data_IF_549948269555
#
_entry.id   IF_549948269555
#
_cell.length_a   1.000
_cell.length_b   1.000
_cell.length_c   1.000
_cell.angle_alpha   90.00
_cell.angle_beta   90.00
_cell.angle_gamma   90.00
#
_symmetry.space_group_name_H-M   'P 1'
#
loop_
_entity.id
_entity.type
_entity.pdbx_description
1 polymer ?
#
# COMPACT_ATOMS: atom_id res chain seq x y z
N UNK A 1 12.70 -16.82 -13.02
CA UNK A 1 11.92 -15.91 -13.52
C UNK A 1 11.92 -16.95 -15.02
N UNK A 2 11.11 -17.10 -16.26
CA UNK A 2 11.17 -17.38 -17.20
C UNK A 2 10.84 -16.57 -18.64
N UNK A 3 11.41 -15.19 -18.81
CA UNK A 3 10.94 -14.48 -19.52
C UNK A 3 10.52 -15.12 -21.14
N UNK A 4 10.43 -16.29 -21.57
CA UNK A 4 10.07 -16.99 -22.45
C UNK A 4 8.84 -17.11 -22.76
N UNK A 5 7.92 -17.26 -21.79
CA UNK A 5 6.63 -17.33 -21.83
C UNK A 5 5.57 -15.69 -22.03
N UNK A 6 6.41 -14.37 -21.76
CA UNK A 6 5.85 -13.23 -21.96
C UNK A 6 5.89 -12.59 -23.76
N UNK A 7 4.59 -12.28 -23.83
CA UNK A 7 4.28 -11.75 -25.02
C UNK A 7 5.31 -10.17 -25.08
N UNK A 8 5.94 -10.14 -26.66
CA UNK A 8 6.94 -9.20 -26.69
C UNK A 8 6.61 -8.00 -25.79
N UNK A 9 5.56 -7.86 -26.34
CA UNK A 9 5.54 -5.80 -25.67
C UNK A 9 5.80 -6.01 -23.84
N UNK A 10 5.59 -7.24 -23.08
CA UNK A 10 5.45 -7.39 -22.10
C UNK A 10 6.99 -7.24 -21.46
N UNK A 11 7.88 -8.73 -22.39
CA UNK A 11 9.00 -8.58 -22.25
C UNK A 11 10.20 -7.44 -22.33
N UNK A 12 9.84 -6.42 -23.77
CA UNK A 12 10.67 -5.17 -23.52
C UNK A 12 10.50 -4.32 -22.60
N UNK A 13 9.14 -4.11 -22.17
CA UNK A 13 9.34 -3.81 -20.67
C UNK A 13 9.53 -4.62 -19.00
N UNK A 14 9.97 -5.11 -19.52
CA UNK A 14 10.17 -6.07 -18.12
C UNK A 14 11.34 -5.79 -17.57
N UNK A 15 10.83 -5.93 -16.01
CA UNK A 15 12.00 -5.06 -15.00
C UNK A 15 13.02 -6.17 -14.70
N UNK A 16 14.16 -5.78 -14.29
CA UNK A 16 14.91 -6.41 -13.03
C UNK A 16 14.09 -7.03 -12.75
N UNK A 17 13.74 -8.20 -11.96
CA UNK A 17 12.68 -8.58 -10.80
C UNK A 17 13.63 -9.28 -9.62
N UNK A 18 14.08 -8.66 -8.18
CA UNK A 18 14.62 -8.79 -7.39
C UNK A 18 14.16 -8.82 -5.68
N UNK A 19 14.66 -10.22 -5.08
CA UNK A 19 14.01 -10.68 -3.75
C UNK A 19 15.26 -9.66 -2.74
N UNK A 20 14.91 -9.02 -2.17
CA UNK A 20 15.93 -8.81 -0.50
C UNK A 20 15.76 -9.34 0.75
N UNK A 21 15.85 -10.03 1.25
CA UNK A 21 15.97 -11.07 2.72
C UNK A 21 16.06 -10.19 3.15
N UNK A 22 15.19 -9.73 4.52
CA UNK A 22 15.84 -9.24 5.88
C UNK A 22 15.86 -9.71 7.01
N UNK A 23 16.32 -9.03 8.02
CA UNK A 23 16.14 -9.34 9.55
C UNK A 23 15.55 -8.79 10.41
N UNK A 24 14.57 -8.81 11.25
CA UNK A 24 14.03 -8.11 12.36
C UNK A 24 15.52 -7.54 13.31
N UNK A 25 15.64 -6.14 13.28
CA UNK A 25 16.55 -5.48 14.05
C UNK A 25 16.57 -5.97 15.85
N UNK A 26 17.34 -6.05 16.11
CA UNK A 26 17.58 -6.58 17.52
C UNK A 26 16.39 -5.93 18.64
N UNK A 27 16.06 -4.66 17.96
CA UNK A 27 15.56 -4.36 19.50
C UNK A 27 14.05 -4.56 19.51
N UNK A 28 13.55 -5.31 17.90
CA UNK A 28 11.92 -5.90 18.40
C UNK A 28 12.50 -7.07 19.05
N UNK A 29 13.12 -7.41 19.99
CA UNK A 29 13.28 -9.18 20.48
C UNK A 29 12.77 -9.20 21.58
N UNK A 30 11.18 -8.59 21.70
CA UNK A 30 10.26 -8.75 22.94
C UNK A 30 8.92 -9.74 22.72
N UNK A 31 7.89 -9.00 23.25
CA UNK A 31 6.68 -10.34 23.14
C UNK A 31 6.15 -10.68 21.15
N UNK A 32 6.15 -11.69 21.03
CA UNK A 32 5.91 -12.00 19.43
C UNK A 32 4.98 -10.99 18.45
N UNK A 33 3.87 -10.87 19.21
CA UNK A 33 3.35 -9.87 18.47
C UNK A 33 3.52 -8.41 18.12
N UNK A 34 3.74 -8.09 19.29
CA UNK A 34 4.24 -6.52 19.65
C UNK A 34 5.05 -6.90 18.59
N UNK A 35 6.40 -7.66 18.63
CA UNK A 35 7.86 -7.85 17.49
C UNK A 35 7.64 -7.88 16.22
N UNK A 36 6.40 -8.52 15.35
CA UNK A 36 6.03 -8.54 14.26
C UNK A 36 5.34 -7.57 13.24
N UNK A 37 4.26 -6.66 14.86
CA UNK A 37 3.67 -5.29 13.99
C UNK A 37 4.90 -4.17 14.24
N UNK A 38 5.35 -4.28 15.28
CA UNK A 38 6.97 -3.49 14.73
C UNK A 38 7.57 -3.55 13.52
N UNK A 39 8.45 -5.04 13.35
CA UNK A 39 8.80 -5.13 12.36
C UNK A 39 7.99 -4.72 10.99
N UNK A 40 6.81 -5.18 11.07
CA UNK A 40 5.72 -4.72 9.69
C UNK A 40 5.91 -2.87 9.63
N UNK A 41 5.72 -2.50 10.93
CA UNK A 41 6.09 -0.57 10.37
C UNK A 41 7.25 -0.62 9.88
N UNK A 42 8.75 -1.17 10.50
CA UNK A 42 9.56 -0.77 10.21
C UNK A 42 10.13 -0.77 8.70
N UNK A 43 9.63 -2.42 8.07
CA UNK A 43 9.52 -2.10 6.60
C UNK A 43 8.41 -0.93 5.95
N UNK A 44 7.58 -1.04 6.32
CA UNK A 44 6.79 0.08 5.72
C UNK A 44 7.92 1.46 5.72
N UNK A 45 8.61 1.76 6.97
CA UNK A 45 9.01 2.82 6.73
C UNK A 45 9.99 3.02 6.11
N UNK A 46 10.96 1.96 5.59
CA UNK A 46 12.08 1.98 4.66
C UNK A 46 11.85 1.89 3.39
N UNK A 47 11.14 1.15 3.38
CA UNK A 47 10.25 1.05 1.71
C UNK A 47 10.17 2.60 1.45
N UNK A 48 9.19 3.53 2.01
CA UNK A 48 8.79 4.99 2.15
C UNK A 48 9.94 5.82 1.80
N UNK A 49 10.98 5.75 2.82
CA UNK A 49 11.71 6.52 2.89
C UNK A 49 12.84 6.05 1.93
N UNK A 50 13.11 4.87 0.94
CA UNK A 50 13.88 4.22 -0.02
C UNK A 50 13.43 5.21 -1.36
N UNK A 51 11.78 5.51 -1.44
CA UNK A 51 11.12 6.20 -2.63
C UNK A 51 11.97 7.77 -2.71
N UNK A 52 11.70 8.12 -1.46
CA UNK A 52 12.01 9.59 -1.24
C UNK A 52 13.98 10.12 -1.46
N UNK A 53 14.56 8.77 -1.00
CA UNK A 53 16.15 9.06 -1.12
C UNK A 53 16.67 8.81 -2.51
N UNK A 54 15.87 7.84 -3.38
CA UNK A 54 16.04 7.67 -4.52
C UNK A 54 15.87 8.60 -5.51
N UNK A 55 14.71 9.79 -5.59
CA UNK A 55 14.60 10.89 -6.08
C UNK A 55 15.49 12.13 -5.30
N UNK A 56 15.73 12.13 -4.11
CA UNK A 56 16.68 13.38 -3.78
C UNK A 56 17.98 12.55 -4.54
N UNK A 57 18.37 11.72 -4.52
CA UNK A 57 19.61 11.01 -5.40
C UNK A 57 19.71 11.62 -6.48
N UNK A 58 18.90 11.66 -6.99
CA UNK A 58 18.49 11.27 -8.47
C UNK A 58 19.20 10.50 -8.91
N UNK A 59 19.02 8.80 -8.18
CA UNK A 59 19.22 7.84 -8.55
C UNK A 59 18.16 7.32 -9.41
N UNK A 60 18.56 7.16 -11.07
CA UNK A 60 17.93 6.98 -12.05
C UNK A 60 18.10 4.94 -12.01
N UNK A 61 17.36 4.01 -12.04
CA UNK A 61 17.66 2.63 -12.41
C UNK A 61 17.53 2.71 -14.21
N UNK A 62 18.88 1.78 -14.71
CA UNK A 62 18.94 1.85 -16.53
C UNK A 62 18.00 0.86 -16.67
N UNK A 63 17.19 1.45 -16.73
CA UNK A 63 15.84 0.69 -17.58
C UNK A 63 14.98 1.45 -18.09
N UNK A 64 14.35 1.21 -19.49
CA UNK A 64 13.60 1.94 -20.44
C UNK A 64 12.41 2.51 -19.73
N UNK A 65 12.45 2.67 -18.36
CA UNK A 65 11.21 3.32 -17.86
C UNK A 65 11.39 4.10 -16.67
N UNK A 66 12.94 4.11 -16.50
CA UNK A 66 13.50 4.84 -15.31
C UNK A 66 12.95 5.18 -13.79
N UNK A 67 12.05 3.50 -13.66
CA UNK A 67 11.29 3.59 -12.46
C UNK A 67 11.65 2.43 -11.44
N UNK A 68 11.86 2.28 -10.33
CA UNK A 68 12.30 1.81 -9.32
C UNK A 68 11.39 1.27 -8.31
N UNK A 69 10.22 0.31 -8.36
CA UNK A 69 9.16 -0.18 -7.91
C UNK A 69 9.66 -1.63 -6.83
N UNK A 70 8.81 -1.34 -5.48
CA UNK A 70 9.13 -1.92 -4.53
C UNK A 70 7.43 -2.64 -4.42
N UNK A 71 7.14 -3.98 -5.15
CA UNK A 71 5.72 -4.64 -5.33
C UNK A 71 5.51 -5.07 -3.64
N UNK A 72 6.05 -5.32 -2.80
CA UNK A 72 6.06 -5.71 -1.38
C UNK A 72 6.80 -5.93 -0.44
N UNK A 73 6.73 -5.39 0.61
CA UNK A 73 8.08 -5.63 1.66
C UNK A 73 7.51 -5.60 2.93
N UNK A 74 7.48 -6.96 3.44
CA UNK A 74 6.83 -7.25 4.32
C UNK A 74 7.20 -8.98 4.93
N UNK A 75 7.17 -9.22 6.16
CA UNK A 75 7.52 -10.37 6.55
C UNK A 75 6.21 -11.57 6.36
N UNK A 76 4.97 -11.05 6.61
CA UNK A 76 3.64 -11.66 6.40
C UNK A 76 3.36 -12.08 5.14
N UNK A 77 3.44 -10.62 3.98
CA UNK A 77 3.11 -10.71 2.32
C UNK A 77 3.84 -10.55 1.62
N UNK A 78 3.87 -11.31 0.19
CA UNK A 78 4.77 -11.20 -0.93
C UNK A 78 3.50 -10.91 -1.79
N UNK A 79 3.96 -10.43 -2.93
CA UNK A 79 3.50 -9.88 -4.32
C UNK A 79 4.26 -10.44 -5.28
N UNK A 80 3.74 -11.56 -6.33
CA UNK A 80 4.18 -11.92 -7.07
C UNK A 80 2.96 -11.38 -8.32
N UNK A 81 3.58 -10.19 -9.13
CA UNK A 81 2.95 -9.81 -10.01
C UNK A 81 3.21 -9.66 -11.56
N UNK A 82 2.45 -9.28 -12.46
CA UNK A 82 3.37 -8.34 -13.86
C UNK A 82 2.58 -8.28 -14.75
N UNK A 83 2.75 -8.23 -16.04
CA UNK A 83 2.08 -8.00 -17.18
C UNK A 83 1.92 -9.34 -18.11
N UNK A 84 1.41 -10.19 -17.49
CA UNK A 84 0.77 -11.36 -18.18
C UNK A 84 -0.60 -11.51 -17.97
N UNK A 85 -0.94 -12.68 -18.64
CA UNK A 85 -2.17 -13.14 -18.84
C UNK A 85 -2.20 -14.31 -17.24
N UNK A 86 -3.40 -14.30 -16.89
CA UNK A 86 -3.50 -14.92 -15.48
C UNK A 86 -2.89 -16.56 -15.62
N UNK A 87 -2.87 -17.62 -16.43
CA UNK A 87 -2.45 -18.36 -16.85
C UNK A 87 -1.30 -18.20 -17.28
N UNK A 88 -0.27 -17.28 -17.29
CA UNK A 88 1.05 -17.25 -17.94
C UNK A 88 1.92 -17.14 -16.46
N UNK A 89 0.99 -16.04 -15.52
CA UNK A 89 2.13 -15.89 -14.42
C UNK A 89 2.49 -17.14 -13.41
N UNK A 90 1.72 -18.27 -13.32
CA UNK A 90 3.31 -19.63 -12.90
C UNK A 90 3.97 -20.01 -13.53
N UNK A 91 3.59 -19.70 -15.11
CA UNK A 91 4.89 -19.98 -15.94
C UNK A 91 6.20 -19.37 -15.86
N UNK A 92 5.76 -17.89 -15.40
CA UNK A 92 6.75 -17.02 -15.35
C UNK A 92 7.64 -16.91 -14.31
N UNK A 93 6.69 -17.44 -13.67
CA UNK A 93 7.31 -17.24 -11.71
C UNK A 93 7.12 -18.77 -11.38
N UNK A 94 8.66 -19.25 -11.44
CA UNK A 94 8.53 -20.60 -11.10
C UNK A 94 8.13 -21.12 -9.69
N UNK A 95 8.49 -20.05 -8.95
CA UNK A 95 8.38 -19.97 -7.44
C UNK A 95 6.81 -20.12 -6.89
N UNK A 96 5.91 -20.10 -8.31
CA UNK A 96 4.62 -20.19 -7.26
C UNK A 96 3.63 -21.55 -8.03
N UNK A 97 5.13 -22.12 -8.49
CA UNK A 97 4.65 -23.93 -9.01
C UNK A 97 5.58 -24.78 -8.18
N UNK A 98 6.59 -24.26 -7.12
CA UNK A 98 7.27 -24.85 -6.30
C UNK A 98 6.27 -25.30 -4.71
N UNK A 99 6.30 -26.80 -4.65
CA UNK A 99 5.78 -27.54 -3.90
C UNK A 99 5.73 -27.11 -2.50
N UNK A 100 7.30 -26.36 -2.37
CA UNK A 100 7.24 -25.48 -0.71
C UNK A 100 6.98 -23.92 -0.90
N UNK A 101 6.29 -23.75 -1.96
CA UNK A 101 5.47 -22.55 -2.19
C UNK A 101 4.32 -22.87 -1.03
N UNK A 102 3.90 -22.56 0.24
CA UNK A 102 2.69 -22.75 0.75
C UNK A 102 1.94 -21.72 1.48
N UNK A 103 0.76 -21.37 1.51
CA UNK A 103 0.04 -20.32 2.41
C UNK A 103 -1.12 -20.30 2.59
N UNK A 104 -1.45 -19.45 3.90
CA UNK A 104 -2.54 -19.49 4.21
C UNK A 104 -3.73 -19.25 3.39
N UNK A 105 -3.52 -18.04 2.83
CA UNK A 105 -4.77 -17.42 1.54
C UNK A 105 -3.88 -16.84 0.72
N UNK A 106 -4.98 -16.21 -0.33
CA UNK A 106 -4.45 -16.26 -1.70
C UNK A 106 -5.17 -14.53 -1.80
N UNK A 107 -4.48 -13.29 -2.33
CA UNK A 107 -5.33 -12.76 -3.14
C UNK A 107 -5.28 -12.60 -4.31
N UNK A 108 -5.76 -12.83 -5.47
CA UNK A 108 -5.44 -12.58 -6.98
C UNK A 108 -6.35 -11.67 -7.38
N UNK A 109 -5.74 -11.00 -8.65
CA UNK A 109 -6.39 -9.60 -9.56
C UNK A 109 -5.83 -10.07 -10.81
N UNK A 110 -6.94 -9.70 -11.75
CA UNK A 110 -6.51 -9.86 -13.16
C UNK A 110 -7.28 -8.12 -13.12
N UNK A 111 -6.35 -7.23 -14.03
CA UNK A 111 -6.94 -6.09 -14.24
C UNK A 111 -7.22 -6.22 -15.68
N UNK A 112 -8.28 -5.46 -16.24
CA UNK A 112 -8.87 -4.90 -17.64
C UNK A 112 -7.98 -3.41 -17.88
N UNK A 113 -7.23 -2.91 -18.97
CA UNK A 113 -6.69 -1.34 -18.52
C UNK A 113 -7.16 -0.95 -20.30
N UNK A 114 -7.05 0.19 -20.39
CA UNK A 114 -7.90 0.68 -21.04
C UNK A 114 -6.21 1.06 -21.65
N UNK A 115 -5.18 1.00 -21.67
CA UNK A 115 -4.12 1.75 -22.38
C UNK A 115 -2.98 0.52 -22.95
N UNK A 116 -2.44 0.63 -23.84
CA UNK A 116 -1.79 -0.13 -24.85
C UNK A 116 -0.27 -0.46 -24.47
N UNK A 117 0.17 0.62 -23.63
CA UNK A 117 1.50 0.56 -23.22
C UNK A 117 1.29 -0.15 -21.86
N UNK A 118 2.12 -1.74 -21.45
CA UNK A 118 2.69 -2.35 -20.74
C UNK A 118 3.29 -1.17 -19.71
N UNK A 119 2.72 -1.35 -18.12
CA UNK A 119 3.78 -0.93 -17.04
C UNK A 119 3.44 -1.76 -15.96
N UNK A 120 4.75 -2.58 -15.32
CA UNK A 120 4.75 -3.81 -14.86
C UNK A 120 3.98 -3.25 -13.40
N UNK A 121 4.24 -1.94 -12.47
CA UNK A 121 4.02 -1.81 -11.23
C UNK A 121 3.06 -1.31 -11.27
N UNK A 122 1.60 -0.88 -12.79
CA UNK A 122 0.09 -1.15 -12.40
C UNK A 122 -0.58 -2.30 -12.16
N UNK A 123 0.23 -3.26 -12.74
CA UNK A 123 -0.61 -4.64 -12.16
C UNK A 123 -0.79 -4.41 -10.49
N UNK A 124 -1.93 -5.47 -10.32
CA UNK A 124 -1.98 -5.88 -9.27
C UNK A 124 -2.33 -7.36 -8.51
N UNK A 125 -2.38 -7.82 -7.22
CA UNK A 125 -2.32 -6.65 -6.21
C UNK A 125 -1.66 -5.82 -5.78
N UNK A 126 -1.83 -4.93 -5.00
CA UNK A 126 -0.99 -3.81 -4.42
C UNK A 126 -0.55 -4.36 -3.10
N UNK A 127 -0.21 -3.86 -1.99
CA UNK A 127 0.49 -3.91 -1.03
C UNK A 127 -0.38 -4.59 -0.41
N UNK A 128 -1.62 -4.38 0.16
CA UNK A 128 -2.78 -4.60 0.72
C UNK A 128 -4.22 -4.73 0.61
N UNK A 129 -4.04 -3.97 -0.26
CA UNK A 129 -5.45 -4.04 -1.13
C UNK A 129 -5.16 -4.78 -2.89
N UNK A 130 -6.30 -5.81 -3.28
CA UNK A 130 -6.86 -6.02 -4.77
C UNK A 130 -7.98 -4.93 -4.72
N UNK A 131 -8.05 -4.03 -5.98
CA UNK A 131 -9.53 -3.49 -6.45
C UNK A 131 -9.50 -3.50 -7.69
N UNK A 132 -10.84 -4.01 -8.14
CA UNK A 132 -11.85 -3.84 -9.06
C UNK A 132 -12.48 -2.92 -8.96
N UNK A 133 -12.91 -1.80 -9.89
CA UNK A 133 -13.69 -0.64 -9.82
C UNK A 133 -12.44 0.48 -10.53
N UNK A 134 -12.98 1.92 -9.99
CA UNK A 134 -12.48 3.16 -10.73
C UNK A 134 -13.21 3.93 -9.81
N UNK A 135 -12.38 4.62 -8.85
CA UNK A 135 -12.29 5.68 -8.01
C UNK A 135 -12.57 7.16 -9.02
N UNK A 136 -14.05 7.49 -8.67
CA UNK A 136 -13.93 8.61 -9.31
C UNK A 136 -13.82 9.86 -8.83
N UNK A 137 -13.72 9.91 -7.66
CA UNK A 137 -13.62 10.99 -6.37
C UNK A 137 -12.27 11.73 -6.54
N UNK A 138 -10.94 10.93 -7.33
CA UNK A 138 -9.95 10.59 -7.15
C UNK A 138 -8.86 12.00 -6.97
N UNK A 139 -9.90 13.07 -7.85
CA UNK A 139 -8.64 14.00 -7.69
C UNK A 139 -8.94 15.22 -6.39
N UNK A 140 -10.27 14.95 -6.47
CA UNK A 140 -10.85 15.54 -4.66
C UNK A 140 -9.61 15.25 -3.44
N UNK A 141 -9.28 13.27 -3.21
CA UNK A 141 -9.59 12.72 -2.12
C UNK A 141 -7.70 13.14 -2.45
N UNK A 142 -7.05 13.25 -3.38
CA UNK A 142 -5.77 13.53 -3.98
C UNK A 142 -5.00 14.75 -3.51
N UNK A 143 -6.16 16.00 -3.70
CA UNK A 143 -5.69 17.17 -3.24
C UNK A 143 -6.26 17.71 -1.67
N UNK A 144 -7.04 16.93 -1.21
CA UNK A 144 -7.01 16.54 0.50
C UNK A 144 -5.96 16.00 1.29
N UNK A 145 -5.44 15.07 0.90
CA UNK A 145 -4.34 14.18 1.47
C UNK A 145 -3.40 14.86 1.30
N UNK A 146 -2.90 16.00 0.08
CA UNK A 146 -1.95 16.81 -0.13
C UNK A 146 -1.84 18.11 0.84
N UNK A 147 -3.49 18.39 1.09
CA UNK A 147 -3.45 19.89 2.16
C UNK A 147 -3.16 19.45 3.62
N UNK A 148 -3.42 18.13 3.98
CA UNK A 148 -3.30 17.61 5.13
C UNK A 148 -1.77 17.86 5.29
N UNK A 149 -0.75 16.96 3.97
CA UNK A 149 0.60 16.62 4.59
C UNK A 149 1.08 17.98 4.62
N UNK A 150 0.90 19.35 3.96
CA UNK A 150 1.33 20.48 3.81
C UNK A 150 1.11 21.19 5.32
N UNK A 151 0.02 20.63 6.14
CA UNK A 151 -0.60 21.63 7.34
C UNK A 151 0.29 21.55 7.85
N UNK A 152 1.39 20.58 8.28
CA UNK A 152 2.27 20.18 9.55
C UNK A 152 3.75 20.27 9.18
N UNK A 153 3.68 21.38 10.46
CA UNK A 153 5.43 21.32 10.38
C UNK A 153 5.82 20.46 11.55
N UNK A 154 6.03 18.96 11.75
CA UNK A 154 6.81 18.62 12.47
C UNK A 154 8.28 18.97 12.47
N UNK A 155 8.88 19.42 13.80
CA UNK A 155 10.25 19.77 14.06
C UNK A 155 11.05 18.74 13.81
N UNK A 156 12.31 19.10 13.05
CA UNK A 156 13.35 18.02 12.30
C UNK A 156 13.69 17.24 13.26
N UNK A 157 13.88 17.31 14.48
CA UNK A 157 14.47 16.99 15.81
C UNK A 157 13.37 15.26 15.67
N UNK A 158 12.04 15.90 15.94
CA UNK A 158 11.02 14.64 16.02
C UNK A 158 11.16 13.94 14.82
N UNK A 159 11.56 14.48 13.48
CA UNK A 159 11.50 13.15 12.43
C UNK A 159 13.01 12.08 12.26
N UNK A 160 14.20 12.66 13.19
CA UNK A 160 15.31 11.96 13.10
C UNK A 160 14.62 10.86 14.27
N UNK A 161 14.17 11.24 15.40
CA UNK A 161 13.67 10.42 16.17
C UNK A 161 12.78 8.88 15.19
N UNK A 162 12.23 9.50 14.11
CA UNK A 162 11.23 8.25 13.44
C UNK A 162 11.44 7.40 12.44
N UNK A 163 13.12 7.57 12.20
CA UNK A 163 14.01 6.60 11.48
C UNK A 163 14.87 6.15 12.48
N UNK A 164 15.01 6.19 13.68
CA UNK A 164 16.24 5.81 14.49
C UNK A 164 16.07 4.59 14.67
N UNK A 165 17.57 4.00 14.34
CA UNK A 165 17.44 2.64 14.33
C UNK A 165 17.97 2.04 15.55
N UNK A 166 17.53 2.76 16.77
CA UNK A 166 17.57 2.56 18.07
C UNK A 166 16.16 2.94 18.41
N UNK A 167 15.44 3.76 18.50
CA UNK A 167 13.76 3.81 18.66
C UNK A 167 12.65 3.94 17.34
N UNK A 168 11.73 3.09 17.41
CA UNK A 168 10.40 2.82 16.86
C UNK A 168 9.41 3.29 17.24
N UNK A 169 9.24 3.83 18.43
CA UNK A 169 8.25 4.11 19.52
C UNK A 169 7.20 5.28 19.06
N UNK A 170 8.45 6.38 17.68
CA UNK A 170 6.94 7.15 17.51
C UNK A 170 6.14 6.78 16.38
N UNK A 171 5.78 6.12 15.52
CA UNK A 171 5.08 6.03 15.10
C UNK A 171 3.65 5.25 15.80
N UNK A 172 3.72 5.11 16.99
CA UNK A 172 2.95 4.98 17.91
C UNK A 172 1.32 6.06 18.10
N UNK A 173 2.07 7.08 17.55
CA UNK A 173 0.91 8.41 18.06
C UNK A 173 0.37 8.74 16.78
N UNK A 174 0.36 7.89 15.76
CA UNK A 174 -0.13 8.33 14.46
C UNK A 174 -1.67 8.04 14.25
N UNK A 175 -2.30 7.98 14.98
CA UNK A 175 -4.10 7.23 15.41
C UNK A 175 -5.06 8.65 14.80
N UNK A 176 -4.39 10.07 14.77
CA UNK A 176 -5.38 10.46 13.46
C UNK A 176 -4.70 10.53 12.17
N UNK A 177 -5.27 10.64 11.23
CA UNK A 177 -5.43 10.45 10.11
C UNK A 177 -4.80 11.70 9.23
N UNK A 178 -4.20 12.65 10.14
CA UNK A 178 -3.62 13.61 10.74
C UNK A 178 -2.23 13.68 10.18
N UNK A 179 -1.46 12.84 11.22
CA UNK A 179 -0.20 12.69 11.18
C UNK A 179 0.63 11.52 9.94
N UNK A 180 1.45 12.10 8.96
CA UNK A 180 1.89 11.94 7.68
C UNK A 180 3.20 12.40 8.01
N UNK A 181 4.62 11.89 8.68
CA UNK A 181 5.54 12.69 8.40
C UNK A 181 5.92 13.05 7.42
N UNK A 182 6.85 14.49 6.82
CA UNK A 182 6.95 15.16 6.03
C UNK A 182 8.50 14.33 5.18
N UNK A 183 9.09 13.38 6.41
CA UNK A 183 9.85 12.72 5.61
C UNK A 183 9.54 11.67 4.89
N UNK A 184 7.86 11.17 4.38
CA UNK A 184 7.19 9.89 3.72
C UNK A 184 6.46 10.61 2.55
N UNK A 185 6.62 12.47 2.19
CA UNK A 185 5.96 12.29 1.41
C UNK A 185 6.70 12.13 0.15
N UNK A 186 6.06 12.43 -1.02
CA UNK A 186 4.75 12.34 -1.04
C UNK A 186 3.64 11.17 -0.92
N UNK A 187 2.73 10.83 -0.12
CA UNK A 187 1.78 9.57 0.16
C UNK A 187 1.54 9.35 -0.99
N UNK A 188 0.85 10.13 -1.94
CA UNK A 188 0.13 10.18 -3.07
C UNK A 188 0.07 10.90 -3.91
N UNK A 189 0.11 10.10 -5.63
CA UNK A 189 0.12 11.17 -6.69
C UNK A 189 -0.45 10.90 -7.33
N UNK A 190 -0.98 12.10 -7.99
CA UNK A 190 -1.96 12.04 -9.43
C UNK A 190 -1.56 11.61 -10.64
N UNK A 191 0.33 10.75 -10.28
CA UNK A 191 0.96 9.89 -11.56
C UNK A 191 0.57 8.50 -11.43
N UNK A 192 0.01 8.34 -10.30
CA UNK A 192 -0.51 6.98 -10.09
C UNK A 192 -1.70 6.44 -10.30
N UNK A 193 -1.83 5.10 -10.42
CA UNK A 193 -3.44 4.96 -10.48
C UNK A 193 -4.07 5.20 -9.15
N UNK A 194 -5.48 5.36 -9.23
CA UNK A 194 -6.39 5.24 -8.56
C UNK A 194 -6.31 4.45 -7.39
N UNK A 195 -6.00 3.16 -7.55
CA UNK A 195 -5.59 2.16 -6.81
C UNK A 195 -4.46 1.87 -5.55
N UNK A 196 -3.49 2.54 -6.79
CA UNK A 196 -2.39 2.81 -6.12
C UNK A 196 -2.23 4.03 -5.06
N UNK A 197 -3.43 4.69 -5.75
CA UNK A 197 -3.35 6.13 -4.22
C UNK A 197 -4.30 5.39 -2.74
N UNK A 198 -4.92 4.45 -3.04
CA UNK A 198 -6.11 4.15 -2.04
C UNK A 198 -5.69 2.88 -1.39
N UNK A 199 -4.74 2.36 -2.12
CA UNK A 199 -3.62 1.27 -1.20
C UNK A 199 -2.81 1.76 -0.70
N UNK A 200 -2.23 3.13 -0.16
CA UNK A 200 -1.02 3.62 -0.28
C UNK A 200 -1.88 4.00 0.97
N UNK A 201 -3.10 5.33 0.64
CA UNK A 201 -3.79 5.63 2.31
C UNK A 201 -4.26 4.60 3.18
N UNK A 202 -4.72 3.31 2.34
CA UNK A 202 -5.34 2.49 3.40
C UNK A 202 -3.65 1.53 4.23
N UNK A 203 -3.00 1.58 3.62
CA UNK A 203 -1.46 1.11 3.95
C UNK A 203 -1.19 1.62 5.22
N UNK A 204 -1.25 3.22 4.90
CA UNK A 204 -0.90 4.44 6.00
C UNK A 204 -1.64 3.84 7.48
N UNK A 205 -3.25 4.31 6.93
CA UNK A 205 -3.80 3.46 8.64
C UNK A 205 -3.83 2.43 9.10
N UNK A 206 -3.62 1.41 8.49
CA UNK A 206 -3.17 0.28 9.05
C UNK A 206 -1.70 0.29 10.16
N UNK A 207 -1.06 0.81 8.83
CA UNK A 207 0.06 0.72 9.96
C UNK A 207 0.17 1.97 11.32
N UNK A 208 -0.86 2.71 11.50
CA UNK A 208 -1.29 3.58 12.18
C UNK A 208 -2.12 2.84 13.37
N UNK A 209 -2.13 1.32 13.45
CA UNK A 209 -2.71 0.92 14.55
C UNK A 209 -4.38 0.82 14.12
N UNK A 210 -4.78 1.57 12.80
CA UNK A 210 -6.38 0.89 12.60
C UNK A 210 -6.38 0.20 12.42
N UNK A 211 -7.65 -0.61 12.75
CA UNK A 211 -7.72 -2.26 12.12
C UNK A 211 -8.12 -2.18 10.96
N UNK A 212 -7.57 -3.27 10.28
CA UNK A 212 -8.09 -3.07 8.41
C UNK A 212 -9.26 -2.54 8.20
N UNK A 213 -9.97 -3.47 8.51
CA UNK A 213 -11.89 -2.91 8.87
C UNK A 213 -12.64 -1.86 8.63
N UNK A 214 -11.73 -0.95 9.87
CA UNK A 214 -12.29 -0.15 10.65
C UNK A 214 -11.64 1.29 9.10
N UNK A 215 -10.11 0.86 8.85
CA UNK A 215 -9.68 2.07 7.98
C UNK A 215 -10.47 1.58 6.37
N UNK A 216 -10.79 0.80 6.43
CA UNK A 216 -11.66 0.64 5.11
C UNK A 216 -13.18 0.89 4.77
N UNK A 217 -13.69 0.69 5.90
CA UNK A 217 -15.26 1.64 5.97
C UNK A 217 -15.06 3.01 6.46
N UNK A 218 -13.78 3.46 7.05
CA UNK A 218 -13.05 5.25 6.69
C UNK A 218 -13.31 5.62 5.52
N UNK A 219 -12.43 4.83 4.59
CA UNK A 219 -11.56 5.44 3.74
C UNK A 219 -13.08 5.15 2.22
N UNK A 220 -13.80 3.97 2.42
CA UNK A 220 -14.83 3.52 1.48
C UNK A 220 -16.47 3.66 2.47
N UNK A 221 -16.57 4.61 2.72
CA UNK A 221 -17.76 4.08 4.10
C UNK A 221 -19.15 4.11 3.37
N UNK A 222 -19.89 3.13 3.67
CA UNK A 222 -21.26 2.78 3.27
C UNK A 222 -22.13 3.95 3.45
N UNK A 223 -23.23 3.88 2.69
CA UNK A 223 -24.37 4.98 2.61
C UNK A 223 -25.20 4.32 4.11
N UNK A 224 -25.00 5.04 5.19
CA UNK A 224 -25.55 5.07 6.32
C UNK A 224 -26.88 5.77 6.79
N UNK A 225 -26.85 6.76 6.32
CA UNK A 225 -28.01 7.71 6.50
C UNK A 225 -29.06 7.25 6.26
N UNK A 226 -29.87 7.05 7.17
CA UNK A 226 -31.47 6.60 7.11
C UNK A 226 -31.51 5.22 6.53
N UNK A 227 -30.41 4.07 6.91
CA UNK A 227 -30.47 2.92 6.83
C UNK A 227 -31.22 1.82 7.66
N UNK A 228 -31.85 1.33 7.18
CA UNK A 228 -32.87 0.17 8.32
C UNK A 228 -32.33 -0.67 8.62
N UNK A 229 -31.29 -1.22 7.87
CA UNK A 229 -30.33 -2.40 8.79
C UNK A 229 -29.52 -1.79 9.61
N UNK A 230 -29.19 -0.23 10.14
CA UNK A 230 -28.40 0.28 10.73
C UNK A 230 -29.47 0.96 12.30
N UNK A 231 -30.82 0.53 12.23
CA UNK A 231 -31.68 1.22 13.52
C UNK A 231 -31.05 0.97 14.78
N UNK A 232 -30.84 -0.16 14.98
CA UNK A 232 -30.48 -1.12 16.49
C UNK A 232 -28.74 -1.11 16.59
N UNK A 233 -28.15 -0.38 15.75
CA UNK A 233 -26.77 -0.46 15.80
C UNK A 233 -26.04 1.17 15.31
N UNK A 234 -26.97 1.92 16.71
CA UNK A 234 -26.21 3.55 16.63
C UNK A 234 -24.66 4.08 16.62
N UNK A 235 -24.01 3.02 17.15
CA UNK A 235 -22.43 3.13 17.33
C UNK A 235 -21.70 2.90 15.88
N UNK A 236 -22.34 2.16 14.84
CA UNK A 236 -22.03 2.25 13.44
C UNK A 236 -22.11 3.35 12.62
N UNK A 237 -23.31 4.02 12.95
CA UNK A 237 -23.53 5.22 12.93
C UNK A 237 -22.97 6.54 13.03
N UNK A 238 -22.64 6.72 14.89
CA UNK A 238 -22.00 7.09 15.15
C UNK A 238 -20.10 7.42 14.86
N UNK A 239 -19.53 6.12 13.79
CA UNK A 239 -18.90 5.50 13.64
C UNK A 239 -18.67 6.26 12.02
N UNK A 240 -19.42 6.37 11.27
CA UNK A 240 -19.49 6.89 10.37
C UNK A 240 -19.40 8.46 9.99
N UNK A 241 -20.34 8.91 11.20
CA UNK A 241 -20.41 10.24 11.50
C UNK A 241 -18.72 10.96 11.79
N UNK A 242 -18.05 10.70 12.69
CA UNK A 242 -17.06 10.68 13.30
C UNK A 242 -15.85 10.69 12.09
N UNK A 243 -15.69 9.67 11.39
CA UNK A 243 -15.00 9.41 10.16
C UNK A 243 -15.27 10.27 9.25
N UNK A 244 -16.63 10.27 8.93
CA UNK A 244 -16.84 11.45 7.49
C UNK A 244 -16.66 12.86 7.50
N UNK A 245 -16.21 13.28 8.66
CA UNK A 245 -16.02 14.51 9.58
C UNK A 245 -14.19 14.74 9.37
N UNK A 246 -13.81 13.93 9.11
CA UNK A 246 -12.15 13.62 9.52
C UNK A 246 -11.39 13.42 8.05
N UNK A 247 -12.27 12.52 7.05
CA UNK A 247 -12.13 11.69 5.71
C UNK A 247 -13.01 11.49 4.93
N UNK A 248 -12.61 12.52 3.40
CA UNK A 248 -13.47 12.28 2.12
C UNK A 248 -14.08 11.05 1.37
N UNK A 249 -15.16 10.34 1.66
CA UNK A 249 -14.99 9.14 0.61
C UNK A 249 -14.52 8.35 -0.15
N UNK A 250 -13.25 7.84 -0.61
CA UNK A 250 -12.73 7.53 -1.65
C UNK A 250 -14.21 7.10 -2.83
N UNK A 251 -14.85 7.06 -3.15
CA UNK A 251 -16.05 7.18 -4.02
C UNK A 251 -16.10 6.52 -5.31
N UNK A 252 -16.45 5.78 -5.87
CA UNK A 252 -16.91 4.94 -7.17
C UNK A 252 -17.12 3.24 -6.93
N UNK A 253 -17.43 2.79 -8.39
CA UNK A 253 -17.67 1.70 -7.83
C UNK A 253 -16.66 0.15 -7.56
N UNK A 254 -16.10 0.17 -6.65
CA UNK A 254 -15.43 -0.71 -5.77
C UNK A 254 -15.34 -2.12 -5.20
N UNK A 255 -14.97 -3.26 -5.89
CA UNK A 255 -14.43 -4.49 -5.40
C UNK A 255 -13.65 -4.31 -4.43
N UNK A 256 -13.45 -4.56 -3.10
CA UNK A 256 -11.92 -4.55 -2.41
C UNK A 256 -11.50 -5.72 -2.11
N UNK A 257 -10.33 -6.33 -1.80
CA UNK A 257 -10.24 -7.82 -1.37
C UNK A 257 -8.72 -7.00 -0.55
N UNK A 258 -9.06 -7.26 0.88
CA UNK A 258 -7.64 -7.07 1.38
C UNK A 258 -7.18 -8.33 2.24
N UNK A 259 -5.83 -7.39 2.85
CA UNK A 259 -5.42 -7.88 3.71
C UNK A 259 -3.48 -7.67 4.60
N UNK A 260 -4.08 -7.54 6.01
CA UNK A 260 -3.12 -6.44 6.93
C UNK A 260 -1.96 -7.49 7.08
N UNK A 261 -1.92 -8.65 6.71
CA UNK A 261 -0.73 -10.43 7.23
C UNK A 261 -1.64 -11.14 7.89
#
# INVERSE_FOLDING_TARGET
VDPSVLGPMARDAMPSIWQFFVQSPARLSGKEDDERDGFERTLYLVRRRFGVELKKRGLVWDDSDGETYIASFSSRTIVYKGMVQSCVLPQFYKDLTDPDYTTKFVIYHRRFSTNTNPRWPLAQPMRVVGHNGEINTLLGNVNWIRAREKAKSMDAEQLRDLVDYDSTENIVTMCDTQDIPSVLEPLIDLGRSDSANLDAVFELMTQSRHRAACALMALVPTAYENEPALADNPEIVDFYRFHGGLLEAWDGPALLVYSDG
#
